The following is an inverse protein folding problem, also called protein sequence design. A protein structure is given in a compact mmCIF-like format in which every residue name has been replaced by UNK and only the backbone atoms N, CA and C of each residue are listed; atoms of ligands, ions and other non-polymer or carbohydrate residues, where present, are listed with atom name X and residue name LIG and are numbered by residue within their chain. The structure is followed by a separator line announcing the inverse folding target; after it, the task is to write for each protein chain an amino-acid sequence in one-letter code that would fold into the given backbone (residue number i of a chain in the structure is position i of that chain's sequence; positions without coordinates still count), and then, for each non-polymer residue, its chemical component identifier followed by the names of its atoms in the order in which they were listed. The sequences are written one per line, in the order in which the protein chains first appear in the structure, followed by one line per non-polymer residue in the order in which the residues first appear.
data_IF_801099729919
#
_entry.id   IF_801099729919
#
_cell.length_a   1.000
_cell.length_b   1.000
_cell.length_c   1.000
_cell.angle_alpha   90.00
_cell.angle_beta   90.00
_cell.angle_gamma   90.00
#
_symmetry.space_group_name_H-M   'P 1'
#
loop_
_entity.id
_entity.type
_entity.pdbx_description
1 polymer ?
#
# COMPACT_ATOMS: atom_id res chain seq x y z
N UNK A 1 -0.96 -5.71 3.05
CA UNK A 1 -1.14 -5.50 4.66
C UNK A 1 -2.72 -4.97 4.70
N UNK A 2 -3.28 -6.03 5.52
CA UNK A 2 -4.82 -5.52 5.36
C UNK A 2 -5.47 -4.63 7.12
N UNK A 3 -6.19 -3.94 6.66
CA UNK A 3 -7.06 -3.31 7.97
C UNK A 3 -7.32 -3.98 9.45
N UNK A 4 -7.80 -3.11 10.37
CA UNK A 4 -7.74 -3.56 11.72
C UNK A 4 -8.89 -4.67 11.96
N UNK A 5 -10.40 -4.42 10.99
CA UNK A 5 -10.97 -5.75 10.67
C UNK A 5 -10.99 -7.06 10.47
N UNK A 6 -9.97 -7.23 10.30
CA UNK A 6 -9.40 -8.46 9.26
C UNK A 6 -8.62 -9.00 10.55
N UNK A 7 -7.54 -8.08 11.20
CA UNK A 7 -7.01 -8.39 12.18
C UNK A 7 -8.02 -9.09 13.45
N UNK A 8 -8.84 -8.66 13.73
CA UNK A 8 -9.83 -9.13 14.48
C UNK A 8 -10.67 -10.14 14.70
N UNK A 9 -10.36 -11.06 12.90
CA UNK A 9 -10.74 -12.30 12.38
C UNK A 9 -10.17 -13.13 12.73
N UNK A 10 -8.78 -13.02 13.24
CA UNK A 10 -7.15 -13.95 13.27
C UNK A 10 -6.88 -14.30 12.18
N UNK A 11 -5.30 -15.10 12.28
CA UNK A 11 -4.54 -15.01 11.32
C UNK A 11 -5.22 -15.77 10.32
N UNK A 12 -5.64 -16.73 10.52
CA UNK A 12 -6.09 -17.36 9.55
C UNK A 12 -7.32 -16.92 8.34
N UNK A 13 -7.85 -16.28 9.05
CA UNK A 13 -9.18 -16.04 8.22
C UNK A 13 -8.74 -14.45 7.65
N UNK A 14 -7.66 -13.59 8.74
CA UNK A 14 -7.35 -12.02 8.47
C UNK A 14 -5.81 -11.99 7.41
N UNK A 15 -5.29 -13.56 7.11
CA UNK A 15 -4.61 -13.03 5.91
C UNK A 15 -5.13 -13.05 4.56
N UNK A 16 -6.28 -13.79 4.77
CA UNK A 16 -6.91 -13.72 3.20
C UNK A 16 -8.11 -12.37 3.17
N UNK A 17 -7.95 -11.53 3.80
CA UNK A 17 -8.14 -10.47 3.89
C UNK A 17 -8.58 -9.82 2.48
N UNK A 18 -7.31 -9.36 2.43
CA UNK A 18 -7.34 -8.78 0.53
C UNK A 18 -8.20 -10.04 -0.41
N UNK A 19 -8.32 -10.78 -0.07
CA UNK A 19 -9.06 -11.78 -1.26
C UNK A 19 -10.39 -11.52 -0.80
N UNK A 20 -10.82 -12.03 0.36
CA UNK A 20 -12.50 -12.34 0.68
C UNK A 20 -12.90 -11.14 1.37
N UNK A 21 -12.32 -10.27 1.51
CA UNK A 21 -13.19 -9.23 1.97
C UNK A 21 -13.38 -7.34 0.78
N UNK A 22 -12.05 -7.44 0.65
CA UNK A 22 -11.82 -6.76 -0.36
C UNK A 22 -11.58 -6.79 -1.99
N UNK A 23 -11.86 -8.28 -2.33
CA UNK A 23 -12.11 -8.52 -3.88
C UNK A 23 -10.99 -8.20 -4.72
N UNK A 24 -9.66 -8.59 -4.08
CA UNK A 24 -8.16 -8.32 -4.70
C UNK A 24 -8.39 -9.12 -5.98
N UNK A 25 -8.75 -10.22 -6.10
CA UNK A 25 -8.62 -11.50 -7.24
C UNK A 25 -9.78 -11.13 -8.35
N UNK A 26 -10.83 -10.26 -7.65
CA UNK A 26 -11.95 -9.53 -8.95
C UNK A 26 -11.56 -8.25 -9.19
N UNK A 27 -10.86 -7.55 -8.48
CA UNK A 27 -9.48 -6.67 -9.17
C UNK A 27 -8.84 -6.67 -10.27
N UNK A 28 -7.70 -7.74 -10.27
CA UNK A 28 -6.87 -8.04 -10.64
C UNK A 28 -6.96 -8.52 -12.15
N UNK A 29 -8.50 -9.47 -11.98
CA UNK A 29 -9.07 -9.92 -13.36
C UNK A 29 -9.90 -8.82 -14.35
N UNK A 30 -10.25 -7.79 -13.73
CA UNK A 30 -10.86 -6.73 -13.83
C UNK A 30 -9.83 -5.90 -15.44
N UNK A 31 -8.57 -5.64 -14.36
CA UNK A 31 -7.37 -5.28 -14.85
C UNK A 31 -6.80 -5.66 -16.12
N UNK A 32 -6.88 -7.20 -16.06
CA UNK A 32 -6.83 -7.97 -17.17
C UNK A 32 -7.55 -7.85 -18.32
N UNK A 33 -8.75 -7.01 -18.26
CA UNK A 33 -9.91 -6.95 -18.97
C UNK A 33 -10.64 -5.42 -18.99
N UNK A 34 -9.39 -4.44 -19.54
CA UNK A 34 -9.96 -3.20 -19.61
C UNK A 34 -11.32 -2.98 -21.20
N UNK A 35 -11.83 -2.07 -20.79
CA UNK A 35 -11.58 -1.21 -20.21
C UNK A 35 -12.70 -1.12 -18.39
N UNK A 36 -11.84 -0.60 -17.57
CA UNK A 36 -12.71 -0.38 -16.45
C UNK A 36 -14.18 0.41 -16.65
N UNK A 37 -15.17 -0.02 -15.46
CA UNK A 37 -16.31 1.05 -15.13
C UNK A 37 -16.55 1.88 -14.43
N UNK A 38 -17.38 2.55 -13.84
CA UNK A 38 -17.97 3.03 -12.61
C UNK A 38 -18.37 2.39 -11.33
N UNK A 39 -18.54 1.00 -12.24
CA UNK A 39 -19.44 0.03 -10.90
C UNK A 39 -18.26 -0.94 -10.81
N UNK A 40 -17.11 -0.89 -11.60
CA UNK A 40 -15.22 -1.59 -10.79
C UNK A 40 -15.05 -0.94 -9.96
N UNK A 41 -15.49 0.39 -9.50
CA UNK A 41 -14.61 1.30 -8.70
C UNK A 41 -15.93 1.94 -7.79
N UNK A 42 -16.68 0.57 -7.67
CA UNK A 42 -17.79 1.05 -6.51
C UNK A 42 -18.39 1.93 -6.38
N UNK A 43 -18.98 2.72 -7.94
CA UNK A 43 -19.52 4.31 -8.04
C UNK A 43 -18.65 5.47 -7.24
N UNK A 44 -17.41 5.56 -7.12
CA UNK A 44 -16.36 5.93 -6.37
C UNK A 44 -15.67 6.67 -7.71
N UNK A 45 -15.99 6.42 -8.57
CA UNK A 45 -15.18 7.14 -10.16
C UNK A 45 -15.45 8.56 -9.64
N UNK A 46 -14.32 8.97 -10.62
CA UNK A 46 -13.89 10.42 -10.91
C UNK A 46 -12.95 10.51 -12.37
N UNK A 47 -12.19 11.50 -12.26
CA UNK A 47 -11.25 12.05 -13.18
C UNK A 47 -10.31 10.33 -13.32
N UNK A 48 -10.37 9.41 -12.36
CA UNK A 48 -9.01 8.66 -12.10
C UNK A 48 -9.64 7.48 -12.71
N UNK A 49 -11.06 7.25 -13.38
CA UNK A 49 -11.46 6.21 -13.84
C UNK A 49 -10.98 6.32 -15.50
N UNK A 50 -10.89 7.59 -15.91
CA UNK A 50 -10.37 7.88 -17.42
C UNK A 50 -9.15 7.59 -17.74
N UNK A 51 -8.22 8.12 -16.39
CA UNK A 51 -6.49 8.16 -16.16
C UNK A 51 -6.55 6.79 -16.61
N UNK A 52 -6.74 5.67 -15.37
CA UNK A 52 -6.51 4.42 -15.51
C UNK A 52 -7.10 3.46 -16.70
N UNK A 53 -8.15 4.35 -17.40
CA UNK A 53 -8.88 3.45 -18.88
C UNK A 53 -7.50 4.10 -19.71
N UNK A 54 -6.96 4.99 -19.89
CA UNK A 54 -5.95 5.21 -20.87
C UNK A 54 -4.63 4.71 -20.68
N UNK A 55 -4.36 4.91 -19.09
CA UNK A 55 -2.73 4.13 -18.74
C UNK A 55 -3.16 2.57 -19.39
N UNK A 56 -4.07 1.84 -19.45
CA UNK A 56 -4.26 0.50 -19.59
C UNK A 56 -4.47 0.05 -20.91
N UNK A 57 -5.25 1.51 -21.93
CA UNK A 57 -4.75 1.72 -23.36
C UNK A 57 -3.30 1.38 -23.64
N UNK A 58 -2.14 2.15 -23.37
CA UNK A 58 -1.00 2.52 -23.52
C UNK A 58 -0.19 1.39 -23.09
N UNK A 59 -0.38 1.03 -22.14
CA UNK A 59 0.31 0.08 -21.25
C UNK A 59 -0.20 -0.75 -20.71
N UNK A 60 -0.56 -2.36 -21.11
CA UNK A 60 -1.86 -3.13 -20.25
C UNK A 60 -1.13 -3.66 -19.25
N UNK A 61 -2.03 -3.90 -17.95
CA UNK A 61 -1.28 -4.60 -16.89
C UNK A 61 -1.25 -5.57 -16.90
N UNK A 62 0.09 -6.19 -16.33
CA UNK A 62 0.92 -7.14 -16.27
C UNK A 62 1.07 -7.69 -15.43
N UNK A 63 0.23 -8.12 -14.29
CA UNK A 63 0.15 -8.73 -13.55
C UNK A 63 1.13 -8.77 -12.12
N UNK A 64 0.78 -9.60 -11.10
CA UNK A 64 1.68 -9.20 -9.73
C UNK A 64 1.91 -10.56 -9.04
N UNK A 65 2.52 -11.15 -8.38
CA UNK A 65 2.87 -11.68 -7.28
C UNK A 65 2.01 -11.00 -5.91
N UNK A 66 0.85 -11.50 -4.89
CA UNK A 66 0.68 -10.32 -4.14
C UNK A 66 0.59 -11.63 -2.79
N UNK A 67 1.59 -11.08 -2.48
CA UNK A 67 1.61 -11.85 -0.94
C UNK A 67 0.86 -11.05 0.08
N UNK A 68 -0.07 -11.87 0.88
CA UNK A 68 -0.99 -11.27 1.84
C UNK A 68 -1.16 -11.65 3.32
N UNK A 69 -0.25 -11.31 4.20
CA UNK A 69 0.27 -11.83 5.11
C UNK A 69 -0.81 -11.10 6.05
N UNK A 70 -0.80 -12.38 7.44
CA UNK A 70 -2.00 -11.34 8.60
C UNK A 70 -1.36 -10.32 9.43
N UNK A 71 -1.49 -9.50 9.45
CA UNK A 71 -1.22 -8.05 10.19
C UNK A 71 -2.17 -8.32 11.54
N UNK A 72 -0.96 -8.15 12.44
CA UNK A 72 -1.61 -7.90 14.07
C UNK A 72 -2.02 -6.88 14.34
N UNK A 73 -2.54 -6.99 15.64
CA UNK A 73 -3.82 -5.11 16.15
C UNK A 73 -2.80 -5.07 17.15
N UNK A 74 -1.14 -5.12 16.69
CA UNK A 74 -0.20 -4.39 17.72
C UNK A 74 0.37 -3.07 17.64
N UNK A 75 -0.64 -1.99 16.56
CA UNK A 75 0.18 -0.95 15.69
C UNK A 75 -1.50 0.18 16.26
N UNK A 76 -2.27 -0.57 16.81
CA UNK A 76 -3.71 0.41 16.91
C UNK A 76 -3.45 1.59 17.62
N UNK A 77 -3.70 2.95 17.62
CA UNK A 77 -3.52 3.89 18.06
C UNK A 77 -2.25 4.39 18.46
N UNK A 78 -2.16 5.01 19.74
CA UNK A 78 -0.69 5.44 20.48
C UNK A 78 -0.16 4.05 20.91
N UNK A 79 0.09 3.42 20.66
CA UNK A 79 1.17 1.82 20.33
C UNK A 79 2.36 2.44 20.02
N UNK A 80 3.17 2.02 20.49
CA UNK A 80 5.02 2.56 19.74
C UNK A 80 5.10 2.29 18.40
N UNK A 81 5.59 2.88 17.47
CA UNK A 81 6.10 2.41 16.01
C UNK A 81 7.27 0.76 16.63
N UNK A 82 7.95 0.60 17.45
CA UNK A 82 9.16 -0.30 17.64
C UNK A 82 8.11 -1.18 17.40
N UNK A 83 6.86 -1.48 17.67
CA UNK A 83 6.48 -2.94 17.66
C UNK A 83 5.83 -3.54 16.09
N UNK A 84 6.39 -2.80 14.96
CA UNK A 84 6.38 -2.91 13.78
C UNK A 84 7.65 -4.05 13.65
N UNK A 85 8.50 -3.77 14.64
CA UNK A 85 9.77 -4.51 14.28
C UNK A 85 9.91 -6.58 14.46
N UNK A 86 9.20 -6.76 15.27
CA UNK A 86 9.46 -7.79 15.19
C UNK A 86 8.22 -8.71 13.55
N UNK A 87 7.62 -7.80 13.14
CA UNK A 87 6.94 -8.06 11.95
C UNK A 87 7.50 -7.57 10.90
N UNK A 88 8.43 -6.93 10.95
CA UNK A 88 8.97 -6.60 10.14
C UNK A 88 10.75 -7.65 9.78
N UNK A 89 10.74 -7.62 11.15
CA UNK A 89 11.76 -9.45 10.87
C UNK A 89 11.52 -10.72 9.76
N UNK A 90 9.64 -10.96 10.84
CA UNK A 90 9.17 -12.14 10.29
C UNK A 90 9.00 -11.76 8.39
N UNK A 91 8.66 -10.62 7.74
CA UNK A 91 8.59 -10.51 6.68
C UNK A 91 9.35 -10.73 5.59
N UNK A 92 10.31 -9.77 6.11
CA UNK A 92 11.88 -9.71 5.48
C UNK A 92 12.63 -11.05 5.64
N UNK A 93 12.09 -11.47 6.49
CA UNK A 93 13.91 -12.43 6.87
C UNK A 93 13.32 -14.11 6.72
N UNK A 94 12.12 -14.15 6.79
CA UNK A 94 11.72 -15.70 7.05
C UNK A 94 10.44 -14.82 5.66
N UNK A 95 9.19 -14.24 5.73
CA UNK A 95 8.34 -14.65 4.15
C UNK A 95 8.95 -14.23 3.02
N UNK A 96 9.74 -13.23 3.01
CA UNK A 96 10.04 -12.67 1.66
C UNK A 96 10.72 -14.37 0.99
N UNK A 97 12.02 -14.48 2.08
CA UNK A 97 13.18 -15.55 1.12
C UNK A 97 11.71 -16.85 0.29
N UNK A 98 11.42 -17.03 1.53
CA UNK A 98 9.96 -18.72 1.45
C UNK A 98 9.67 -18.32 0.06
N UNK A 99 8.81 -16.64 -0.22
CA UNK A 99 8.21 -16.30 -1.65
C UNK A 99 8.89 -16.46 -2.72
N UNK A 100 9.91 -15.80 -2.68
CA UNK A 100 11.01 -16.04 -3.63
C UNK A 100 11.40 -17.76 -4.38
N UNK A 101 11.65 -18.19 -3.35
CA UNK A 101 11.77 -19.82 -3.43
C UNK A 101 10.69 -20.40 -3.58
N UNK A 102 8.90 -20.57 -3.54
CA UNK A 102 8.38 -20.90 -3.88
C UNK A 102 7.47 -20.60 -4.87
N UNK A 103 7.78 -19.30 -5.98
CA UNK A 103 6.84 -18.69 -6.66
C UNK A 103 7.83 -18.20 -7.65
N UNK A 104 7.64 -18.09 -8.99
CA UNK A 104 8.20 -17.50 -9.76
C UNK A 104 8.56 -16.05 -10.02
N UNK A 105 8.88 -15.31 -8.67
CA UNK A 105 8.76 -14.16 -8.04
C UNK A 105 10.42 -13.49 -8.59
N UNK A 106 10.85 -12.11 -9.10
CA UNK A 106 11.83 -11.97 -9.52
C UNK A 106 13.07 -12.22 -8.39
N UNK A 107 12.35 -11.99 -7.37
CA UNK A 107 12.94 -12.08 -5.62
C UNK A 107 14.64 -10.43 -5.61
N UNK A 108 14.22 -9.44 -6.32
CA UNK A 108 15.29 -8.30 -6.05
C UNK A 108 14.26 -7.16 -5.25
N UNK A 109 15.32 -6.42 -5.03
CA UNK A 109 14.56 -4.58 -3.99
C UNK A 109 13.94 -3.97 -5.17
N UNK A 110 14.29 -3.73 -6.28
CA UNK A 110 13.18 -3.11 -7.26
C UNK A 110 12.01 -3.93 -7.76
N UNK A 111 12.11 -5.25 -7.48
CA UNK A 111 10.92 -6.10 -7.67
C UNK A 111 10.04 -6.29 -6.71
N UNK A 112 10.06 -5.63 -5.57
CA UNK A 112 9.97 -6.33 -3.85
C UNK A 112 8.81 -4.85 -3.63
N UNK A 113 7.85 -5.10 -3.39
CA UNK A 113 7.40 -3.84 -3.02
C UNK A 113 6.04 -4.06 -1.41
N UNK A 114 6.03 -3.38 -0.71
CA UNK A 114 4.59 -3.61 0.42
C UNK A 114 3.77 -2.12 0.31
N UNK A 115 2.55 -2.78 0.73
CA UNK A 115 1.73 -1.61 0.81
C UNK A 115 0.57 -2.24 1.92
N UNK A 116 -0.58 -1.42 2.22
CA UNK A 116 -1.93 -2.12 3.00
C UNK A 116 -3.06 -0.72 3.17
N UNK A 117 -3.68 -1.01 3.72
CA UNK A 117 -5.08 -0.12 4.38
C UNK A 117 -4.95 -0.09 5.81
N UNK A 118 -5.19 1.09 6.46
CA UNK A 118 -5.71 1.57 7.44
C UNK A 118 -4.49 0.80 8.43
N UNK A 119 -4.63 0.08 9.19
CA UNK A 119 -3.83 -0.61 10.25
C UNK A 119 -2.55 -1.00 9.12
N UNK A 120 -3.17 -1.67 8.05
CA UNK A 120 -1.90 -2.92 7.38
C UNK A 120 -1.39 -1.43 6.67
N UNK A 121 -1.74 -0.55 6.30
CA UNK A 121 -0.83 1.11 5.38
C UNK A 121 -0.11 1.38 6.87
N UNK A 122 -0.43 1.90 8.40
CA UNK A 122 0.30 1.93 9.02
C UNK A 122 1.52 0.87 9.22
N UNK A 123 1.04 -0.28 9.25
CA UNK A 123 2.09 -1.44 9.33
C UNK A 123 3.04 -1.77 7.91
N UNK A 124 2.77 -1.21 6.83
CA UNK A 124 3.30 -1.23 5.62
C UNK A 124 4.46 -0.57 5.92
N UNK A 125 3.91 0.98 6.01
CA UNK A 125 4.78 2.10 5.86
C UNK A 125 6.32 1.95 6.91
N UNK A 126 5.60 1.59 7.98
CA UNK A 126 6.66 1.25 9.69
C UNK A 126 7.84 0.23 9.13
N UNK A 127 6.97 -0.84 8.35
CA UNK A 127 8.38 -2.08 8.51
C UNK A 127 8.76 -1.60 6.98
N UNK A 128 8.26 -0.83 5.86
CA UNK A 128 9.33 -0.38 4.47
C UNK A 128 10.04 0.45 5.11
N UNK A 129 10.04 1.54 5.83
CA UNK A 129 11.22 2.53 6.47
C UNK A 129 11.84 1.76 7.66
N UNK A 130 11.60 0.81 8.02
CA UNK A 130 12.83 0.45 8.65
C UNK A 130 13.37 -1.00 8.38
N UNK A 131 13.03 -1.26 6.90
CA UNK A 131 13.63 -2.33 5.89
C UNK A 131 13.81 -2.22 4.65
N UNK A 132 14.26 -0.73 4.47
CA UNK A 132 14.49 -0.14 2.84
C UNK A 132 14.84 -1.01 2.21
N UNK A 133 16.17 -1.47 2.14
CA UNK A 133 16.86 -2.59 1.38
C UNK A 133 16.08 -3.69 1.14
N UNK A 134 15.02 -3.82 1.80
CA UNK A 134 14.20 -5.25 1.04
C UNK A 134 12.83 -4.75 0.12
N UNK A 135 12.91 -3.29 -0.44
CA UNK A 135 11.85 -2.72 -1.05
C UNK A 135 11.70 -1.88 -2.05
N UNK A 136 11.40 -1.73 -3.49
CA UNK A 136 11.67 -0.96 -4.36
C UNK A 136 10.49 -0.01 -4.39
N UNK A 137 9.35 -0.76 -3.53
CA UNK A 137 8.40 0.51 -3.64
C UNK A 137 7.72 -0.01 -2.40
N UNK A 138 7.37 1.21 -1.17
CA UNK A 138 6.61 1.42 0.16
C UNK A 138 5.19 2.26 -0.42
N UNK A 139 4.07 1.71 0.14
CA UNK A 139 3.11 2.44 0.35
C UNK A 139 2.08 2.55 1.32
N UNK A 140 1.31 2.94 1.93
CA UNK A 140 -0.15 3.27 2.41
C UNK A 140 -1.24 3.82 2.01
N UNK A 141 -2.00 2.95 2.16
CA UNK A 141 -3.54 3.36 1.82
C UNK A 141 -4.29 3.95 3.10
N UNK A 142 -4.75 4.85 3.11
CA UNK A 142 -6.00 5.18 4.12
C UNK A 142 -4.97 4.89 5.45
N UNK A 143 -3.66 5.96 5.93
CA UNK A 143 -2.57 4.80 6.43
C UNK A 143 -3.30 5.19 8.03
N UNK A 144 -3.38 4.53 8.90
CA UNK A 144 -4.02 4.91 10.24
C UNK A 144 -3.19 5.62 11.21
N UNK A 145 -2.41 6.79 10.97
CA UNK A 145 -1.13 7.68 11.68
C UNK A 145 -2.58 8.67 12.49
N UNK A 146 -2.32 9.07 13.42
CA UNK A 146 -2.13 10.42 13.71
C UNK A 146 -1.63 11.44 13.16
N UNK A 147 -2.19 12.62 13.07
CA UNK A 147 -1.68 14.19 12.59
C UNK A 147 -0.02 14.23 13.41
N UNK A 148 0.09 14.31 14.87
CA UNK A 148 1.22 14.54 15.71
C UNK A 148 2.16 12.53 15.59
N UNK A 149 2.14 11.70 14.53
CA UNK A 149 3.01 11.06 14.22
C UNK A 149 3.70 11.42 12.72
N UNK A 150 3.48 12.50 12.30
CA UNK A 150 4.08 13.11 11.60
C UNK A 150 6.08 13.57 11.79
N UNK A 151 6.08 14.09 12.52
CA UNK A 151 7.47 13.99 12.70
C UNK A 151 8.41 12.79 12.82
N UNK A 152 7.65 11.84 13.47
CA UNK A 152 8.80 10.60 13.66
C UNK A 152 8.63 10.08 12.72
N UNK A 153 7.66 9.65 11.52
CA UNK A 153 7.72 9.57 10.39
C UNK A 153 8.50 9.96 9.52
N UNK A 154 8.66 11.47 9.38
CA UNK A 154 10.10 11.96 8.48
C UNK A 154 10.76 11.42 9.07
N UNK A 155 11.40 11.46 9.99
CA UNK A 155 12.67 11.20 10.70
C UNK A 155 12.69 9.57 10.50
N UNK A 156 11.84 8.96 10.30
CA UNK A 156 12.10 7.43 9.86
C UNK A 156 12.37 7.52 7.98
N UNK A 157 11.30 8.09 7.39
CA UNK A 157 11.96 8.09 6.34
C UNK A 157 13.06 8.95 5.65
N UNK A 158 13.53 10.01 6.36
CA UNK A 158 15.18 10.67 5.97
C UNK A 158 15.97 9.42 6.06
N UNK A 159 16.10 8.45 7.20
CA UNK A 159 16.78 7.27 7.34
C UNK A 159 16.98 5.93 6.47
N UNK A 160 15.18 5.83 6.53
CA UNK A 160 14.92 4.82 5.03
C UNK A 160 15.99 5.08 3.58
N UNK A 161 15.70 6.49 3.45
CA UNK A 161 16.53 7.12 2.36
C UNK A 161 17.88 7.27 2.28
N UNK A 162 19.46 7.09 3.26
CA UNK A 162 19.86 7.09 3.61
C UNK A 162 20.52 5.63 2.94
N UNK A 163 19.50 4.76 3.57
CA UNK A 163 19.92 3.06 3.06
C UNK A 163 19.26 2.52 1.86
N UNK A 164 17.98 3.82 1.11
CA UNK A 164 17.82 3.29 -0.24
C UNK A 164 17.12 4.37 -0.85
N UNK A 165 18.20 5.48 -1.51
CA UNK A 165 17.99 6.65 -2.21
C UNK A 165 17.04 6.48 -3.00
N UNK A 166 16.35 5.24 -3.50
CA UNK A 166 15.94 4.74 -5.04
C UNK A 166 14.46 4.27 -4.83
N UNK A 167 14.21 3.93 -3.05
CA UNK A 167 12.29 3.31 -3.49
C UNK A 167 11.79 4.23 -3.68
N UNK A 168 10.29 4.25 -4.13
CA UNK A 168 9.14 4.53 -4.22
C UNK A 168 8.49 4.86 -3.05
N UNK A 169 7.91 5.91 -2.60
CA UNK A 169 7.32 6.34 -1.28
C UNK A 169 6.14 6.83 -1.70
N UNK A 170 4.70 6.39 -1.82
CA UNK A 170 3.61 6.78 -1.59
C UNK A 170 2.65 6.57 -0.26
N UNK A 171 1.80 7.74 -0.38
CA UNK A 171 0.85 7.72 0.59
C UNK A 171 -0.51 8.46 -0.45
N UNK A 172 -1.30 7.30 0.10
CA UNK A 172 -3.19 7.17 -1.11
C UNK A 172 -4.20 7.43 0.29
N UNK A 173 -4.88 8.46 0.20
CA UNK A 173 -6.57 8.10 1.17
C UNK A 173 -7.30 8.67 0.10
N UNK A 174 -8.85 8.90 0.39
CA UNK A 174 -9.75 9.48 -0.19
C UNK A 174 -10.54 10.63 0.32
N UNK A 175 -11.54 11.26 -0.05
CA UNK A 175 -11.75 12.55 -0.08
C UNK A 175 -12.88 12.61 1.86
N UNK A 176 -13.51 11.60 1.54
CA UNK A 176 -13.97 10.82 2.78
C UNK A 176 -13.62 10.31 4.00
N UNK A 177 -12.15 9.68 3.51
CA UNK A 177 -11.65 9.22 4.63
C UNK A 177 -10.93 10.48 6.05
N UNK A 178 -11.51 9.61 7.17
CA UNK A 178 -11.18 10.48 8.25
C UNK A 178 -9.86 10.25 8.71
N UNK A 179 -8.63 9.54 7.87
CA UNK A 179 -7.01 9.75 7.96
C UNK A 179 -6.81 10.90 6.99
N UNK A 180 -7.63 11.67 5.99
CA UNK A 180 -7.49 12.40 5.08
C UNK A 180 -6.49 13.22 5.68
N UNK A 181 -6.92 14.09 7.28
CA UNK A 181 -6.18 15.43 7.46
C UNK A 181 -4.96 14.67 7.95
N UNK A 182 -4.80 13.12 8.69
CA UNK A 182 -3.07 13.04 8.80
C UNK A 182 -2.35 12.65 8.07
N UNK A 183 -2.84 12.22 7.16
CA UNK A 183 -2.19 11.72 5.69
C UNK A 183 -1.68 13.00 4.91
N UNK A 184 -1.98 14.07 5.08
CA UNK A 184 -2.20 15.18 4.61
C UNK A 184 -1.22 15.90 5.09
N UNK A 185 -0.48 16.08 6.71
CA UNK A 185 -0.38 16.19 7.19
C UNK A 185 0.92 15.58 7.38
N UNK A 186 1.26 13.94 7.01
CA UNK A 186 2.31 13.20 6.97
C UNK A 186 3.04 14.09 5.69
N UNK A 187 2.12 14.22 4.55
CA UNK A 187 2.76 14.49 3.31
C UNK A 187 3.33 16.01 3.45
N UNK A 188 2.96 17.05 3.70
CA UNK A 188 3.16 18.27 3.94
C UNK A 188 4.72 18.36 4.94
N UNK A 189 4.51 17.05 6.01
CA UNK A 189 6.15 17.07 6.62
C UNK A 189 7.06 16.31 6.36
N UNK A 190 6.63 15.55 5.03
CA UNK A 190 7.73 15.07 4.08
C UNK A 190 8.31 16.12 2.90
N UNK A 191 7.44 16.96 2.37
CA UNK A 191 7.73 17.74 1.72
C UNK A 191 8.60 19.01 2.17
N UNK A 192 8.19 19.89 3.43
CA UNK A 192 9.20 20.06 4.30
C UNK A 192 10.52 19.94 4.58
N UNK A 193 10.27 18.20 4.58
CA UNK A 193 12.37 17.68 4.87
C UNK A 193 12.71 17.07 3.34
N UNK A 194 12.20 17.78 2.07
CA UNK A 194 12.81 16.65 1.26
C UNK A 194 12.79 15.85 1.00
N UNK A 195 11.69 14.99 1.44
CA UNK A 195 11.63 13.40 1.41
C UNK A 195 10.74 12.98 -0.03
N UNK A 196 11.23 12.39 -0.90
CA UNK A 196 10.62 12.51 -2.08
C UNK A 196 9.49 11.15 -1.87
N UNK A 197 8.06 11.64 -2.12
CA UNK A 197 7.00 10.77 -2.04
C UNK A 197 5.84 11.45 -3.33
N UNK A 198 5.19 10.34 -3.30
CA UNK A 198 3.40 11.21 -3.73
C UNK A 198 2.66 10.76 -3.06
N UNK A 199 1.48 12.10 -2.97
CA UNK A 199 0.81 11.74 -2.26
C UNK A 199 -0.69 11.71 -3.65
N UNK A 200 -1.85 10.54 -3.28
CA UNK A 200 -2.62 10.40 -4.07
C UNK A 200 -3.86 10.41 -3.30
N UNK A 201 -4.81 11.66 -3.96
CA UNK A 201 -6.55 11.53 -2.91
C UNK A 201 -7.25 11.35 -4.22
N UNK A 202 -8.07 10.36 -3.86
CA UNK A 202 -9.20 9.62 -5.01
C UNK A 202 -10.33 10.03 -4.25
N UNK A 203 -11.51 9.60 -5.19
CA UNK A 203 -12.82 9.63 -4.49
C UNK A 203 -12.99 8.37 -3.67
N UNK A 204 -13.59 8.70 -2.82
CA UNK A 204 -13.71 7.56 -1.79
C UNK A 204 -14.31 7.76 -0.38
N UNK A 205 -14.50 6.89 0.49
CA UNK A 205 -14.32 7.08 1.97
C UNK A 205 -13.61 6.07 2.21
N UNK A 206 -13.62 5.89 4.21
CA UNK A 206 -12.87 4.85 5.18
C UNK A 206 -14.10 3.32 5.26
N UNK A 207 -14.38 2.99 3.73
CA UNK A 207 -15.44 1.39 4.36
C UNK A 207 -14.57 0.00 3.09
N UNK A 208 -14.90 -1.03 3.53
CA UNK A 208 -15.04 -2.02 2.17
C UNK A 208 -15.25 -2.16 1.25
N UNK A 209 -15.75 -0.50 0.74
CA UNK A 209 -16.69 -0.67 -0.97
C UNK A 209 -15.47 0.30 -1.66
N UNK A 210 -14.69 0.81 -0.51
CA UNK A 210 -13.13 1.26 -0.73
C UNK A 210 -12.19 0.81 -1.35
N UNK A 211 -12.17 -0.08 -0.59
CA UNK A 211 -10.99 -1.12 -0.17
C UNK A 211 -11.56 -1.97 -2.11
N UNK A 212 -12.89 -2.54 -1.88
CA UNK A 212 -13.21 -3.30 -3.17
C UNK A 212 -13.30 -2.70 -4.90
N UNK A 213 -13.60 -1.32 -4.93
CA UNK A 213 -13.19 -0.15 -5.35
C UNK A 213 -11.86 0.60 -6.01
N UNK A 214 -11.68 1.71 -5.37
CA UNK A 214 -10.22 2.69 -5.69
C UNK A 214 -9.22 1.97 -4.89
N UNK A 215 -9.53 1.61 -3.80
CA UNK A 215 -8.31 1.22 -3.01
C UNK A 215 -7.19 -0.69 -3.72
N UNK A 216 -8.48 -1.36 -4.08
CA UNK A 216 -7.34 -2.58 -4.86
C UNK A 216 -6.97 -2.11 -6.26
N UNK A 217 -7.41 -1.13 -6.77
CA UNK A 217 -7.11 -0.54 -8.16
C UNK A 217 -5.66 0.11 -8.24
N UNK A 218 -5.48 0.73 -6.87
CA UNK A 218 -4.88 2.23 -7.13
C UNK A 218 -3.20 0.92 -6.31
N UNK A 219 -3.50 0.34 -5.50
CA UNK A 219 -2.47 -0.92 -5.17
C UNK A 219 -2.60 -1.40 -6.54
N UNK A 220 -2.96 -2.35 -7.13
CA UNK A 220 -2.41 -3.13 -8.19
C UNK A 220 -1.67 -2.21 -9.19
N UNK A 221 -2.60 -1.56 -9.76
CA UNK A 221 -1.52 -0.08 -10.87
C UNK A 221 -0.62 0.38 -10.09
N UNK A 222 -0.12 0.38 -9.12
CA UNK A 222 1.12 1.65 -8.57
C UNK A 222 2.09 0.24 -8.80
N UNK A 223 1.53 -0.69 -8.20
CA UNK A 223 2.91 -1.65 -7.93
C UNK A 223 3.12 -2.42 -8.75
N UNK A 224 2.27 -2.35 -9.84
CA UNK A 224 2.89 -3.00 -11.31
C UNK A 224 3.75 -1.95 -12.34
N UNK A 225 3.26 -0.50 -12.20
CA UNK A 225 4.21 0.09 -12.66
C UNK A 225 5.23 0.48 -12.11
N UNK A 226 5.49 1.08 -11.26
CA UNK A 226 6.74 1.49 -10.14
C UNK A 226 7.88 -0.02 -10.10
N UNK A 227 7.51 -1.19 -9.79
CA UNK A 227 8.19 -2.07 -9.81
C UNK A 227 8.85 -2.88 -10.98
N UNK A 228 8.24 -2.17 -11.94
CA UNK A 228 8.76 -2.29 -13.37
C UNK A 228 9.85 -1.16 -14.37
N UNK A 229 9.84 -0.18 -13.14
CA UNK A 229 10.24 1.04 -13.35
C UNK A 229 10.03 2.18 -14.38
N UNK A 230 8.36 2.20 -14.20
CA UNK A 230 7.63 2.98 -14.83
C UNK A 230 7.65 3.72 -13.94
N UNK A 231 6.61 5.34 -14.66
CA UNK A 231 5.75 6.01 -13.42
C UNK A 231 4.47 5.47 -12.88
N UNK A 232 4.53 6.20 -11.43
CA UNK A 232 3.41 5.63 -11.16
C UNK A 232 1.97 6.40 -11.83
N UNK A 233 0.69 5.70 -11.94
CA UNK A 233 -0.50 6.69 -12.03
C UNK A 233 -0.53 7.67 -11.45
#
# INVERSE_FOLDING_TARGET
MHGLGEARKGPAKGARGWLDDYDLAKAEARLAAPPLTTQDLQGFAGERLDVFNATLKEEPYRGLIVVMPYTPDILKGDRPFSLAEPLATFLVDKLLPRVYKETPAIGSVASTGIDGVSLGGRAALLVGLSRPEAFGAVGGLQPAFDQKDAPELTRRALEARKKNPTFQLRLLTSVGDYFLGSTKAISQAFEEADVFHSLVIVPGDHSYKFNRGPGAYELLMYHDRVLRGRPPV
#
